data_IF_256499139372
#
_entry.id   IF_256499139372
#
_cell.length_a   1.000
_cell.length_b   1.000
_cell.length_c   1.000
_cell.angle_alpha   90.00
_cell.angle_beta   90.00
_cell.angle_gamma   90.00
#
_symmetry.space_group_name_H-M   'P 1'
#
loop_
_entity.id
_entity.type
_entity.pdbx_description
1 polymer ?
#
# COMPACT_ATOMS: atom_id res chain seq x y z
N UNK A 1 -24.67 16.67 12.98
CA UNK A 1 -24.36 15.94 14.24
C UNK A 1 -22.65 15.86 13.97
N UNK A 2 -22.06 16.03 12.20
CA UNK A 2 -20.88 15.87 11.70
C UNK A 2 -20.01 17.42 12.26
N UNK A 3 -21.49 18.80 11.85
CA UNK A 3 -20.43 20.14 12.04
C UNK A 3 -20.32 20.11 13.29
N UNK A 4 -21.31 19.99 14.17
CA UNK A 4 -21.07 20.17 15.92
C UNK A 4 -19.71 19.25 16.33
N UNK A 5 -19.44 17.85 16.07
CA UNK A 5 -18.54 17.19 16.23
C UNK A 5 -17.11 17.92 16.43
N UNK A 6 -17.29 18.37 14.78
CA UNK A 6 -16.11 19.11 14.37
C UNK A 6 -15.41 20.05 15.31
N UNK A 7 -16.50 21.13 15.80
CA UNK A 7 -16.92 22.33 16.24
C UNK A 7 -16.53 22.27 17.68
N UNK A 8 -17.09 21.37 18.59
CA UNK A 8 -17.71 21.13 19.87
C UNK A 8 -16.42 20.76 20.50
N UNK A 9 -16.27 19.49 19.52
CA UNK A 9 -15.74 18.02 20.21
C UNK A 9 -14.11 18.04 19.88
N UNK A 10 -13.70 18.61 18.33
CA UNK A 10 -12.81 18.80 18.11
C UNK A 10 -12.40 17.38 17.31
N UNK A 11 -11.83 17.67 15.87
CA UNK A 11 -11.55 16.40 15.06
C UNK A 11 -10.59 15.24 15.66
N UNK A 12 -9.91 15.69 16.44
CA UNK A 12 -8.60 14.58 16.68
C UNK A 12 -9.62 13.85 18.82
N UNK A 13 -11.00 14.72 18.72
CA UNK A 13 -11.19 13.55 20.10
C UNK A 13 -12.48 13.02 19.98
N UNK A 14 -12.97 12.84 19.04
CA UNK A 14 -14.17 11.89 18.52
C UNK A 14 -13.57 10.97 16.95
N UNK A 15 -14.18 9.84 17.28
CA UNK A 15 -14.60 9.01 15.89
C UNK A 15 -15.95 8.17 15.54
N UNK A 16 -16.32 8.44 13.88
CA UNK A 16 -17.38 8.05 13.60
C UNK A 16 -17.25 7.09 12.70
N UNK A 17 -18.27 5.91 12.84
CA UNK A 17 -18.12 4.53 12.00
C UNK A 17 -19.71 4.55 11.68
N UNK A 18 -19.80 4.41 10.10
CA UNK A 18 -21.12 3.70 10.04
C UNK A 18 -21.59 2.73 10.85
N UNK A 19 -22.83 1.94 11.91
CA UNK A 19 -23.00 1.26 12.72
C UNK A 19 -23.81 0.10 11.44
N UNK A 20 -24.23 0.22 10.61
CA UNK A 20 -25.06 -0.19 9.11
C UNK A 20 -26.22 -0.65 10.04
N UNK A 21 -26.96 -1.39 9.41
CA UNK A 21 -28.73 -1.44 9.93
C UNK A 21 -28.94 -2.37 11.19
N UNK A 22 -29.17 -2.26 12.42
CA UNK A 22 -29.33 -3.22 13.48
C UNK A 22 -30.86 -3.26 13.68
N UNK A 23 -31.73 -4.71 13.71
CA UNK A 23 -32.55 -4.65 13.69
C UNK A 23 -33.39 -3.60 13.01
N UNK A 24 -33.47 -3.84 12.01
CA UNK A 24 -34.27 -2.50 11.11
C UNK A 24 -34.11 -1.14 11.07
N UNK A 25 -33.39 -0.39 12.19
CA UNK A 25 -32.89 0.69 11.98
C UNK A 25 -31.50 1.24 11.37
N UNK A 26 -31.18 2.25 11.01
CA UNK A 26 -29.75 2.92 11.05
C UNK A 26 -29.08 2.91 11.99
N UNK A 27 -27.98 3.29 12.46
CA UNK A 27 -26.98 2.85 13.10
C UNK A 27 -25.84 3.51 12.68
N UNK A 28 -25.47 4.38 13.70
CA UNK A 28 -23.81 5.07 13.80
C UNK A 28 -23.13 4.65 15.20
N UNK A 29 -21.85 4.52 15.01
CA UNK A 29 -20.80 4.27 16.21
C UNK A 29 -19.98 5.41 16.15
N UNK A 30 -20.60 6.02 17.48
CA UNK A 30 -19.30 7.21 17.95
C UNK A 30 -18.60 7.44 18.96
N UNK A 31 -17.38 7.67 18.80
CA UNK A 31 -16.17 6.75 20.29
C UNK A 31 -15.53 8.57 20.69
N UNK A 32 -15.58 8.68 21.51
CA UNK A 32 -15.22 10.09 22.36
C UNK A 32 -14.06 9.27 23.52
N UNK A 33 -12.76 10.39 23.56
CA UNK A 33 -12.09 10.16 24.21
C UNK A 33 -12.06 10.35 25.81
N UNK A 34 -13.19 10.46 26.18
CA UNK A 34 -13.28 11.30 27.62
C UNK A 34 -15.48 10.77 27.61
N UNK A 35 -15.25 11.02 29.22
CA UNK A 35 -16.80 10.64 29.02
C UNK A 35 -17.86 11.55 29.27
N UNK A 36 -17.07 12.83 29.39
CA UNK A 36 -18.25 14.40 29.48
C UNK A 36 -18.25 14.42 27.79
N UNK A 37 -17.59 14.53 26.72
CA UNK A 37 -17.38 14.60 25.68
C UNK A 37 -18.53 13.63 25.41
N UNK A 38 -18.84 12.49 25.32
CA UNK A 38 -20.01 11.62 25.56
C UNK A 38 -21.38 12.22 26.04
N UNK A 39 -21.17 12.80 26.98
CA UNK A 39 -22.71 13.09 27.85
C UNK A 39 -22.97 14.43 27.29
N UNK A 40 -21.87 15.31 26.77
CA UNK A 40 -22.26 16.51 26.19
C UNK A 40 -22.32 16.31 24.74
N UNK A 41 -22.57 15.18 23.83
CA UNK A 41 -23.28 14.44 22.64
C UNK A 41 -24.46 14.21 22.97
N UNK A 42 -24.52 13.70 24.25
CA UNK A 42 -25.87 12.81 24.01
C UNK A 42 -27.05 13.72 24.76
N UNK A 43 -26.73 14.87 25.55
CA UNK A 43 -27.34 16.05 26.00
C UNK A 43 -27.46 17.19 24.46
N UNK A 44 -26.27 17.04 23.18
CA UNK A 44 -26.94 17.76 22.52
C UNK A 44 -27.86 16.97 21.29
N UNK A 45 -27.63 15.79 21.22
CA UNK A 45 -28.77 15.14 20.38
C UNK A 45 -29.65 14.03 21.17
N UNK A 46 -30.66 14.44 22.10
CA UNK A 46 -31.38 13.56 23.18
C UNK A 46 -32.45 13.21 21.93
N UNK A 47 -32.93 13.14 20.91
CA UNK A 47 -33.00 12.65 19.58
C UNK A 47 -32.96 11.08 19.57
N UNK A 48 -31.55 11.12 19.93
CA UNK A 48 -30.78 9.54 19.60
C UNK A 48 -30.74 8.52 20.86
N UNK A 49 -31.70 7.69 20.06
CA UNK A 49 -31.45 6.24 21.21
C UNK A 49 -30.18 5.55 21.47
N UNK A 50 -29.63 5.53 22.31
CA UNK A 50 -28.50 4.85 22.74
C UNK A 50 -28.71 3.03 22.50
N UNK A 51 -27.99 2.56 21.96
CA UNK A 51 -28.18 0.94 21.69
C UNK A 51 -27.56 0.30 23.10
N UNK A 52 -28.64 0.16 24.09
CA UNK A 52 -28.53 -0.92 25.60
C UNK A 52 -27.77 -0.87 26.48
N UNK A 53 -26.96 0.61 26.71
CA UNK A 53 -25.94 0.83 27.36
C UNK A 53 -24.34 0.62 27.01
N UNK A 54 -24.15 0.72 26.10
CA UNK A 54 -23.10 0.42 25.30
C UNK A 54 -21.80 1.36 25.73
N UNK A 55 -21.04 0.63 26.76
CA UNK A 55 -19.49 1.57 27.01
C UNK A 55 -19.03 0.92 26.67
N UNK A 56 -18.66 0.86 25.34
CA UNK A 56 -16.88 -0.50 25.49
C UNK A 56 -15.90 0.75 26.00
N UNK A 57 -15.07 0.00 26.69
CA UNK A 57 -14.27 0.85 27.36
C UNK A 57 -12.71 1.01 26.38
N UNK A 58 -12.52 0.87 25.11
CA UNK A 58 -11.80 1.05 24.21
C UNK A 58 -11.88 1.43 22.60
N UNK A 59 -11.49 2.25 22.23
CA UNK A 59 -11.65 2.05 21.06
C UNK A 59 -10.42 3.11 20.02
N UNK A 60 -10.13 3.01 19.46
CA UNK A 60 -8.71 3.19 18.81
C UNK A 60 -9.30 4.32 17.58
N UNK A 61 -9.25 5.66 17.76
CA UNK A 61 -9.66 6.84 16.88
C UNK A 61 -8.36 6.70 15.57
N UNK A 62 -9.10 6.50 14.84
CA UNK A 62 -8.61 6.65 13.34
C UNK A 62 -7.74 7.93 13.12
N UNK A 63 -7.65 8.95 13.86
CA UNK A 63 -6.75 10.42 13.62
C UNK A 63 -5.49 10.46 14.68
N UNK A 64 -5.31 9.38 15.22
CA UNK A 64 -4.09 9.25 16.45
C UNK A 64 -3.25 8.78 15.01
N UNK A 65 -1.59 9.15 14.97
CA UNK A 65 -0.81 8.67 14.30
C UNK A 65 -0.45 7.49 15.15
N UNK A 66 -0.73 5.83 14.37
CA UNK A 66 0.17 5.05 15.18
C UNK A 66 1.60 5.03 15.95
N UNK A 67 0.84 5.13 16.95
CA UNK A 67 2.29 5.13 18.03
C UNK A 67 2.85 3.24 17.79
N UNK A 68 3.73 3.63 17.05
CA UNK A 68 4.75 2.67 16.67
C UNK A 68 4.83 1.50 17.57
N UNK A 69 4.03 0.68 17.66
CA UNK A 69 4.64 -0.56 18.91
C UNK A 69 5.81 -0.81 18.51
N UNK A 70 6.82 -0.93 19.63
CA UNK A 70 7.96 -1.51 19.61
C UNK A 70 7.48 -2.84 18.60
N UNK A 71 8.47 -2.83 18.09
CA UNK A 71 8.50 -4.12 16.90
C UNK A 71 7.95 -4.17 15.14
N UNK A 72 7.02 -3.06 15.39
CA UNK A 72 6.60 -2.52 14.08
C UNK A 72 7.61 -2.22 12.72
N UNK A 73 8.92 -2.03 13.52
CA UNK A 73 10.24 -1.71 12.41
C UNK A 73 11.06 -2.86 11.88
N UNK A 74 9.96 -4.13 12.32
CA UNK A 74 10.40 -5.56 11.35
C UNK A 74 10.13 -4.61 9.83
N UNK A 75 11.09 -4.68 9.33
CA UNK A 75 10.90 -4.78 7.90
C UNK A 75 10.22 -5.54 7.17
N UNK A 76 8.98 -4.94 6.22
CA UNK A 76 7.90 -5.14 5.27
C UNK A 76 9.20 -5.61 4.03
N UNK A 77 8.69 -6.41 3.56
CA UNK A 77 9.32 -6.33 1.80
C UNK A 77 10.19 -5.06 1.55
N UNK A 78 11.15 -4.36 1.65
CA UNK A 78 11.85 -3.46 1.53
C UNK A 78 12.90 -3.81 0.58
N UNK A 79 12.84 -4.75 0.07
CA UNK A 79 14.26 -5.71 -0.85
C UNK A 79 13.72 -6.23 -1.59
N UNK A 80 14.02 -6.04 -3.17
CA UNK A 80 13.78 -7.01 -4.21
C UNK A 80 14.73 -7.23 -5.22
N UNK A 81 15.07 -7.79 -6.49
CA UNK A 81 15.67 -7.68 -7.52
C UNK A 81 15.20 -7.92 -8.76
N UNK A 82 15.44 -7.43 -9.76
CA UNK A 82 15.10 -7.57 -11.74
C UNK A 82 16.20 -7.86 -11.70
N UNK A 83 16.40 -8.46 -12.87
CA UNK A 83 16.98 -9.27 -13.65
C UNK A 83 16.30 -9.21 -15.07
N UNK A 84 14.88 -9.04 -15.50
CA UNK A 84 14.06 -9.47 -16.31
C UNK A 84 14.73 -8.24 -17.64
N UNK A 85 14.86 -8.01 -18.62
CA UNK A 85 15.67 -7.47 -19.81
C UNK A 85 14.34 -6.31 -19.95
N UNK A 86 15.20 -5.31 -20.65
CA UNK A 86 14.01 -4.96 -21.23
C UNK A 86 13.02 -5.04 -22.55
N UNK A 87 14.07 -6.00 -23.35
CA UNK A 87 13.23 -6.73 -24.22
C UNK A 87 12.46 -8.00 -23.78
N UNK A 88 12.75 -9.01 -22.81
CA UNK A 88 11.79 -9.57 -22.22
C UNK A 88 10.17 -8.66 -21.56
N UNK A 89 10.59 -7.59 -21.23
CA UNK A 89 9.14 -6.98 -20.51
C UNK A 89 8.60 -6.77 -21.93
N UNK A 90 8.89 -6.19 -22.85
CA UNK A 90 8.23 -5.72 -24.12
C UNK A 90 8.19 -6.58 -25.33
N UNK A 91 8.26 -7.91 -25.10
CA UNK A 91 7.61 -9.27 -25.20
C UNK A 91 6.81 -9.50 -24.48
N UNK A 92 6.30 -9.38 -23.26
CA UNK A 92 5.33 -9.84 -22.88
C UNK A 92 3.92 -8.65 -23.30
N UNK A 93 4.31 -7.72 -23.74
CA UNK A 93 2.86 -6.43 -23.78
C UNK A 93 3.16 -6.48 -25.15
N UNK A 94 3.25 -7.46 -26.23
CA UNK A 94 3.56 -7.32 -27.64
C UNK A 94 2.20 -6.84 -27.89
N UNK A 95 1.11 -7.18 -27.40
CA UNK A 95 -0.18 -6.61 -27.96
C UNK A 95 -0.46 -5.31 -27.68
N UNK A 96 -0.18 -4.94 -26.85
CA UNK A 96 0.02 -3.22 -26.84
C UNK A 96 1.17 -2.20 -27.37
N UNK A 97 0.76 -1.01 -27.56
CA UNK A 97 1.42 0.34 -28.03
C UNK A 97 2.60 0.39 -26.70
N UNK A 98 3.96 0.01 -26.76
CA UNK A 98 4.88 0.10 -25.72
C UNK A 98 5.55 1.01 -26.32
N UNK A 99 5.87 1.77 -25.52
CA UNK A 99 7.21 3.05 -25.16
C UNK A 99 8.24 2.78 -23.87
N UNK A 100 9.67 2.70 -24.48
CA UNK A 100 10.14 2.68 -23.54
C UNK A 100 11.34 3.94 -23.46
N UNK A 101 10.93 3.87 -21.83
CA UNK A 101 11.95 5.08 -21.75
C UNK A 101 12.61 5.24 -20.44
N UNK A 102 12.56 3.45 -19.94
CA UNK A 102 13.62 3.36 -18.73
C UNK A 102 15.08 3.77 -18.71
N UNK A 103 14.93 3.88 -20.41
CA UNK A 103 16.86 3.67 -21.12
C UNK A 103 17.43 2.70 -20.20
N UNK A 104 18.85 2.34 -19.95
CA UNK A 104 19.62 1.34 -19.67
C UNK A 104 19.18 1.05 -18.08
N UNK A 105 18.51 -0.28 -18.07
CA UNK A 105 18.25 -0.89 -16.97
C UNK A 105 19.09 -2.54 -16.67
N UNK A 106 19.93 -1.81 -15.39
CA UNK A 106 20.99 -2.59 -14.81
C UNK A 106 20.21 -3.71 -14.39
N UNK A 107 20.49 -5.14 -14.27
CA UNK A 107 20.12 -6.37 -13.50
C UNK A 107 20.55 -5.60 -11.86
N UNK A 108 19.77 -6.12 -10.86
CA UNK A 108 20.60 -5.77 -9.70
C UNK A 108 18.87 -5.61 -8.37
N UNK A 109 19.34 -5.46 -7.13
CA UNK A 109 18.75 -5.28 -5.94
C UNK A 109 18.32 -3.65 -6.13
N UNK A 110 16.70 -4.02 -5.89
CA UNK A 110 16.16 -2.07 -5.90
C UNK A 110 15.95 -2.19 -3.97
N UNK A 111 16.29 -0.78 -3.53
CA UNK A 111 15.93 -0.73 -2.08
C UNK A 111 15.03 0.53 -2.35
N UNK A 112 14.53 0.89 -0.94
CA UNK A 112 13.51 2.13 -0.65
C UNK A 112 14.57 3.46 -1.05
N UNK A 113 13.52 4.06 -1.86
CA UNK A 113 13.99 5.46 -1.95
C UNK A 113 14.88 5.47 -3.52
N UNK A 114 15.07 4.53 -4.04
CA UNK A 114 15.56 4.16 -5.45
C UNK A 114 14.66 4.18 -6.53
N UNK A 115 15.15 4.89 -7.90
CA UNK A 115 14.66 4.27 -9.16
C UNK A 115 14.56 2.93 -9.23
N UNK A 116 13.58 2.37 -10.06
CA UNK A 116 13.22 0.83 -10.30
C UNK A 116 12.06 1.28 -11.24
N UNK A 117 12.56 0.25 -12.88
CA UNK A 117 11.73 0.23 -13.36
C UNK A 117 10.10 0.03 -13.37
N UNK A 118 9.06 0.14 -13.42
CA UNK A 118 7.34 -0.21 -13.71
C UNK A 118 6.77 -0.06 -14.77
N UNK A 119 6.42 -0.75 -15.52
CA UNK A 119 5.47 -1.06 -16.46
C UNK A 119 3.93 0.10 -15.98
N UNK A 120 3.72 1.39 -16.49
CA UNK A 120 2.29 1.92 -16.43
C UNK A 120 1.87 2.55 -17.72
N UNK A 121 0.07 2.82 -17.54
CA UNK A 121 -0.32 3.40 -18.71
C UNK A 121 0.22 4.54 -19.42
N UNK A 122 0.89 5.33 -20.08
CA UNK A 122 0.81 5.97 -20.73
C UNK A 122 -0.19 6.73 -22.07
N UNK A 123 -1.38 7.27 -21.66
CA UNK A 123 -2.97 7.40 -22.21
C UNK A 123 -3.52 6.04 -22.58
N UNK A 124 -3.52 5.84 -23.85
CA UNK A 124 -4.20 4.07 -24.62
C UNK A 124 -2.71 3.34 -24.22
N UNK A 125 -1.53 3.75 -24.55
CA UNK A 125 -0.53 3.00 -24.52
C UNK A 125 0.10 2.47 -22.99
N UNK A 126 1.02 1.70 -23.19
CA UNK A 126 1.72 1.16 -22.23
C UNK A 126 3.22 1.64 -22.13
N UNK A 127 4.34 2.35 -20.99
CA UNK A 127 5.17 3.03 -20.72
C UNK A 127 6.16 2.11 -19.98
N UNK A 128 7.47 1.64 -19.89
CA UNK A 128 8.40 1.17 -19.41
C UNK A 128 9.45 2.67 -18.79
N UNK A 129 8.90 2.70 -17.62
CA UNK A 129 10.12 3.94 -16.85
C UNK A 129 10.65 3.84 -15.89
N UNK A 130 10.98 4.53 -15.24
CA UNK A 130 11.67 4.38 -14.07
C UNK A 130 11.25 5.17 -13.08
N UNK A 131 10.72 5.07 -11.57
CA UNK A 131 10.21 5.88 -10.44
C UNK A 131 10.59 5.41 -9.50
N UNK A 132 10.84 6.29 -8.66
CA UNK A 132 11.25 6.58 -7.38
C UNK A 132 10.42 5.20 -5.97
N UNK A 133 11.24 4.31 -5.44
CA UNK A 133 10.33 3.55 -5.02
C UNK A 133 9.55 4.28 -3.41
N UNK A 134 9.06 4.85 -3.13
CA UNK A 134 8.09 5.57 -2.38
C UNK A 134 7.29 6.42 -2.13
N UNK A 135 5.73 5.68 -1.99
CA UNK A 135 4.61 7.25 -2.63
C UNK A 135 4.47 7.96 -1.12
N UNK A 136 3.68 9.25 -1.44
CA UNK A 136 3.87 10.27 -1.15
C UNK A 136 3.32 9.57 0.55
N UNK A 137 3.69 10.12 1.80
CA UNK A 137 3.07 9.55 3.02
C UNK A 137 1.95 10.46 3.36
N UNK A 138 1.29 9.50 4.52
CA UNK A 138 0.23 10.61 4.83
C UNK A 138 0.65 11.80 5.58
N UNK A 139 -0.19 13.35 5.22
CA UNK A 139 0.63 14.69 5.87
C UNK A 139 0.78 14.22 7.50
N UNK A 140 -0.12 13.64 8.11
CA UNK A 140 -0.14 13.57 9.47
C UNK A 140 0.83 13.01 10.44
N UNK A 141 1.65 11.51 9.59
CA UNK A 141 2.56 10.93 10.17
C UNK A 141 3.84 11.89 9.21
N UNK A 142 4.16 12.38 8.89
CA UNK A 142 5.23 13.51 8.30
C UNK A 142 5.99 14.12 9.37
N UNK A 143 6.86 14.18 10.32
CA UNK A 143 7.37 14.77 11.67
C UNK A 143 8.31 15.80 11.10
N UNK A 144 9.28 16.53 10.02
CA UNK A 144 9.95 16.85 9.13
C UNK A 144 9.10 17.46 7.86
N UNK A 145 10.10 18.07 6.83
CA UNK A 145 9.85 18.55 5.43
C UNK A 145 10.31 17.49 4.81
N UNK A 146 11.18 16.41 5.49
CA UNK A 146 11.50 15.29 4.24
C UNK A 146 10.14 14.16 4.47
N UNK A 147 10.19 13.42 3.81
CA UNK A 147 9.09 12.64 3.14
C UNK A 147 10.18 11.07 2.76
N UNK A 148 10.26 10.58 3.57
CA UNK A 148 10.95 9.06 3.11
C UNK A 148 10.57 8.32 2.28
N UNK A 149 8.78 8.61 2.55
CA UNK A 149 7.45 7.73 0.83
C UNK A 149 7.61 6.50 2.00
N UNK A 150 6.37 5.99 1.57
CA UNK A 150 5.98 4.46 1.86
C UNK A 150 6.03 3.48 0.49
N UNK A 151 6.57 2.64 0.81
CA UNK A 151 6.99 1.69 -0.40
C UNK A 151 5.81 0.68 -0.24
N UNK A 152 4.84 0.19 0.61
CA UNK A 152 4.41 -0.64 0.85
C UNK A 152 2.67 -0.24 1.48
N UNK A 153 1.93 -0.36 0.32
CA UNK A 153 0.84 0.15 0.70
C UNK A 153 -0.42 -1.42 1.16
N UNK A 154 -0.78 -1.57 2.44
CA UNK A 154 -1.47 -2.33 2.95
C UNK A 154 -2.94 -2.00 3.24
N UNK A 155 -3.46 -1.44 3.97
CA UNK A 155 -4.93 -0.81 3.89
C UNK A 155 -5.44 0.01 2.60
N UNK A 156 -5.67 -0.42 1.61
CA UNK A 156 -6.26 0.59 0.64
C UNK A 156 -7.30 1.34 0.72
N UNK A 157 -8.10 0.64 1.96
CA UNK A 157 -9.47 1.52 2.82
C UNK A 157 -9.43 3.24 2.66
N UNK A 158 -7.72 3.24 3.69
CA UNK A 158 -7.61 4.47 3.61
C UNK A 158 -7.77 5.74 2.52
N UNK A 159 -8.35 6.76 3.35
CA UNK A 159 -8.61 8.17 2.69
C UNK A 159 -7.26 8.16 1.63
N UNK A 160 -6.30 8.49 2.47
CA UNK A 160 -4.70 9.09 1.18
C UNK A 160 -4.51 8.24 -0.03
N UNK A 161 -5.14 6.78 0.08
CA UNK A 161 -4.77 5.95 -1.07
C UNK A 161 -5.53 6.55 -1.82
N UNK A 162 -6.93 7.02 -1.78
CA UNK A 162 -7.74 6.86 -2.72
C UNK A 162 -7.41 7.21 -3.94
N UNK A 163 -6.92 8.27 -3.73
CA UNK A 163 -6.61 9.50 -4.91
C UNK A 163 -5.87 8.46 -6.04
N UNK A 164 -4.79 7.55 -5.74
CA UNK A 164 -4.02 6.40 -6.53
C UNK A 164 -4.45 5.16 -6.88
N UNK A 165 -5.72 4.87 -6.85
CA UNK A 165 -6.19 3.31 -6.56
C UNK A 165 -6.82 3.32 -8.27
N UNK A 166 -7.18 4.26 -8.56
CA UNK A 166 -7.58 4.14 -10.18
C UNK A 166 -7.22 3.67 -11.50
N UNK A 167 -7.25 3.15 -12.62
CA UNK A 167 -6.20 2.54 -13.53
C UNK A 167 -5.10 3.72 -13.85
N UNK A 168 -5.58 4.79 -13.76
CA UNK A 168 -4.75 5.31 -14.33
C UNK A 168 -3.16 6.36 -13.61
N UNK A 169 -3.01 5.42 -11.85
CA UNK A 169 -2.20 5.38 -11.49
C UNK A 169 -2.06 3.71 -10.69
N UNK A 170 -2.11 2.90 -11.92
CA UNK A 170 -1.58 1.67 -11.47
C UNK A 170 -0.77 1.40 -12.14
N UNK A 171 0.39 0.26 -11.87
CA UNK A 171 1.57 -0.21 -12.24
C UNK A 171 1.88 -1.80 -12.37
N UNK A 172 2.36 -2.41 -12.96
CA UNK A 172 3.80 -3.42 -13.00
C UNK A 172 4.80 -3.27 -12.33
N UNK A 173 4.78 -3.65 -11.20
CA UNK A 173 6.84 -3.97 -10.43
C UNK A 173 7.24 -5.23 -11.19
N UNK A 174 8.40 -5.44 -12.13
CA UNK A 174 8.99 -6.08 -12.34
C UNK A 174 9.51 -6.77 -11.05
N UNK A 175 10.05 -8.20 -10.86
CA UNK A 175 10.15 -8.56 -9.90
C UNK A 175 10.76 -10.31 -9.93
N UNK A 176 12.26 -10.55 -10.11
CA UNK A 176 12.65 -11.85 -10.10
C UNK A 176 12.95 -12.61 -8.61
N UNK A 177 13.02 -11.58 -7.99
CA UNK A 177 12.93 -12.32 -6.37
C UNK A 177 12.72 -11.35 -5.54
N UNK A 178 12.66 -11.37 -4.15
CA UNK A 178 12.54 -10.71 -3.04
C UNK A 178 12.56 -11.34 -1.79
N UNK A 179 13.15 -10.20 -0.95
CA UNK A 179 13.86 -10.35 0.09
C UNK A 179 12.73 -10.31 1.26
N UNK A 180 12.63 -11.22 2.37
CA UNK A 180 11.97 -10.64 3.96
C UNK A 180 13.35 -11.19 4.80
N UNK A 181 13.07 -9.91 5.86
CA UNK A 181 14.19 -10.50 6.96
C UNK A 181 14.05 -11.63 8.15
N UNK A 182 15.37 -12.07 7.90
CA UNK A 182 14.92 -13.48 9.15
C UNK A 182 15.41 -12.89 10.24
N UNK A 183 15.39 -11.33 10.78
CA UNK A 183 15.52 -10.89 11.91
C UNK A 183 16.94 -10.02 12.07
N UNK A 184 17.23 -9.32 12.58
CA UNK A 184 18.42 -8.41 13.56
C UNK A 184 20.04 -8.97 13.08
N UNK A 185 20.38 -9.08 12.25
CA UNK A 185 22.09 -9.20 11.61
C UNK A 185 22.01 -10.61 11.27
N UNK A 186 20.49 -11.19 10.82
CA UNK A 186 20.70 -13.07 10.29
C UNK A 186 21.07 -13.03 8.51
N UNK A 187 20.74 -11.93 7.91
CA UNK A 187 20.24 -11.29 6.63
C UNK A 187 18.93 -11.27 5.95
N UNK A 188 18.64 -12.20 5.22
CA UNK A 188 17.41 -12.22 4.46
C UNK A 188 17.38 -13.40 4.05
N UNK A 189 15.93 -13.91 4.22
CA UNK A 189 15.31 -15.24 2.80
C UNK A 189 15.00 -14.34 2.21
N UNK A 190 15.15 -15.17 0.67
CA UNK A 190 14.78 -14.79 -0.83
C UNK A 190 13.90 -15.53 -1.20
N UNK A 191 13.04 -15.07 -1.85
CA UNK A 191 11.70 -15.85 -2.40
C UNK A 191 11.71 -15.63 -3.87
N UNK A 192 11.64 -16.78 -5.20
CA UNK A 192 11.31 -16.36 -6.32
C UNK A 192 9.92 -17.53 -6.71
N UNK A 193 9.57 -17.31 -8.31
CA UNK A 193 8.55 -17.78 -8.69
C UNK A 193 8.86 -19.33 -8.66
N UNK A 194 8.08 -20.36 -8.25
CA UNK A 194 8.39 -21.63 -8.10
C UNK A 194 8.36 -21.99 -9.80
N UNK A 195 7.64 -21.41 -10.94
CA UNK A 195 8.13 -21.91 -12.35
C UNK A 195 8.83 -20.80 -13.16
N UNK A 196 9.01 -20.86 -14.15
CA UNK A 196 9.50 -19.32 -15.46
C UNK A 196 9.43 -18.48 -15.46
N UNK A 197 7.55 -18.83 -14.91
CA UNK A 197 6.95 -17.41 -15.73
C UNK A 197 6.99 -16.08 -14.71
N UNK A 198 6.72 -15.20 -15.53
CA UNK A 198 6.70 -13.71 -15.15
C UNK A 198 6.68 -13.12 -13.85
N UNK A 199 7.08 -12.62 -12.90
CA UNK A 199 6.27 -12.15 -11.87
C UNK A 199 6.15 -10.24 -11.29
N UNK A 200 5.09 -9.54 -11.48
CA UNK A 200 4.79 -8.47 -10.93
C UNK A 200 4.51 -8.50 -9.64
N UNK A 201 4.84 -7.20 -9.13
CA UNK A 201 3.96 -6.49 -7.91
C UNK A 201 3.37 -6.03 -8.44
N UNK A 202 1.58 -5.96 -7.60
CA UNK A 202 0.76 -5.09 -8.08
C UNK A 202 1.37 -3.60 -8.21
N UNK A 203 1.22 -3.11 -8.30
CA UNK A 203 1.61 -1.56 -7.80
C UNK A 203 0.61 -0.38 -8.16
N UNK A 204 1.31 0.61 -7.36
CA UNK A 204 0.19 2.33 -7.50
C UNK A 204 1.62 3.07 -8.09
N UNK A 205 1.39 4.31 -8.27
CA UNK A 205 2.17 5.45 -8.69
C UNK A 205 1.46 6.78 -8.77
N UNK A 206 2.49 7.88 -8.99
CA UNK A 206 2.45 9.11 -8.60
C UNK A 206 2.73 9.81 -9.24
N UNK A 207 2.84 10.49 -10.40
CA UNK A 207 3.78 11.39 -11.29
C UNK A 207 4.34 13.28 -11.12
N UNK A 208 5.44 13.43 -11.28
CA UNK A 208 5.87 14.76 -11.35
C UNK A 208 5.98 15.10 -9.70
N UNK A 209 5.52 14.35 -8.64
CA UNK A 209 5.27 14.51 -7.46
C UNK A 209 6.60 15.60 -6.80
N UNK A 210 5.82 16.73 -6.33
CA UNK A 210 6.93 17.51 -5.69
C UNK A 210 7.30 17.05 -4.08
N UNK A 211 8.71 16.87 -3.53
CA UNK A 211 8.80 17.07 -1.89
C UNK A 211 10.59 16.93 -1.98
N UNK A 212 10.26 16.87 -0.74
CA UNK A 212 11.72 16.58 -0.16
C UNK A 212 11.85 15.14 -0.01
N UNK A 213 12.58 14.42 -0.29
CA UNK A 213 13.02 13.03 -0.33
C UNK A 213 14.23 12.84 0.59
N UNK A 214 15.32 13.59 0.48
CA UNK A 214 16.74 13.69 0.73
C UNK A 214 16.66 15.18 1.38
N UNK A 215 17.32 15.38 2.50
CA UNK A 215 17.25 16.95 3.11
C UNK A 215 18.47 17.69 2.15
N UNK A 216 19.56 16.74 1.78
CA UNK A 216 20.87 17.36 1.10
C UNK A 216 20.28 17.68 -0.39
N UNK A 217 19.32 16.87 -0.77
CA UNK A 217 18.64 17.35 -2.31
C UNK A 217 17.35 18.32 -3.01
N UNK A 218 17.06 18.85 -0.96
CA UNK A 218 16.12 19.91 -1.43
C UNK A 218 14.78 19.21 -1.71
N UNK A 219 13.46 20.23 -2.44
CA UNK A 219 12.73 19.77 -3.46
C UNK A 219 13.22 18.92 -4.78
N UNK A 220 12.78 18.14 -5.25
CA UNK A 220 12.80 17.57 -6.29
C UNK A 220 11.60 16.84 -6.51
N UNK A 221 11.35 16.87 -8.08
CA UNK A 221 10.14 16.47 -9.01
C UNK A 221 10.11 15.35 -9.44
N UNK A 222 9.80 14.19 -8.67
CA UNK A 222 9.62 12.77 -9.15
C UNK A 222 8.54 12.01 -9.59
N UNK A 223 8.73 11.12 -10.06
CA UNK A 223 8.08 10.11 -10.35
C UNK A 223 8.45 9.11 -9.31
N UNK A 224 6.79 8.69 -8.60
CA UNK A 224 6.64 7.86 -7.28
C UNK A 224 6.33 6.87 -7.65
N UNK A 225 6.67 5.25 -7.13
CA UNK A 225 5.69 4.24 -7.08
C UNK A 225 5.68 3.52 -5.64
N UNK A 226 5.04 2.46 -5.67
CA UNK A 226 4.31 1.76 -4.49
C UNK A 226 3.78 0.20 -4.87
N UNK A 227 4.05 -0.72 -3.81
CA UNK A 227 3.14 -2.27 -4.57
C UNK A 227 2.38 -2.34 -2.95
N UNK A 228 0.94 -2.91 -3.50
CA UNK A 228 0.13 -3.27 -2.22
C UNK A 228 0.79 -4.70 -1.95
N UNK A 229 0.55 -4.71 -0.78
CA UNK A 229 1.14 -5.90 0.16
C UNK A 229 -0.72 -6.72 0.84
N UNK A 230 -0.14 -7.81 1.08
CA UNK A 230 -1.32 -8.57 1.70
C UNK A 230 -0.86 -9.71 2.94
N UNK A 231 -1.72 -10.47 3.30
CA UNK A 231 -1.66 -11.49 4.49
C UNK A 231 -0.76 -12.54 4.05
N UNK A 232 0.51 -12.89 4.92
CA UNK A 232 1.61 -13.57 3.87
C UNK A 232 0.84 -15.04 3.35
N UNK A 233 1.04 -16.03 2.48
CA UNK A 233 0.69 -17.34 2.78
C UNK A 233 1.91 -18.25 3.10
N UNK A 234 1.47 -19.77 3.66
CA UNK A 234 1.84 -20.33 4.71
C UNK A 234 3.81 -20.42 4.58
N UNK A 235 4.48 -20.13 3.13
CA UNK A 235 5.75 -19.93 3.15
C UNK A 235 6.33 -18.87 3.55
N UNK A 236 5.79 -18.14 3.23
CA UNK A 236 6.23 -16.52 3.30
C UNK A 236 5.54 -16.06 4.70
N UNK A 237 5.25 -16.37 5.38
CA UNK A 237 4.47 -16.49 7.09
C UNK A 237 4.87 -17.30 7.85
N UNK A 238 5.80 -18.40 7.76
CA UNK A 238 6.80 -18.96 8.57
C UNK A 238 8.16 -18.20 8.71
N UNK A 239 8.57 -17.17 7.46
CA UNK A 239 9.64 -16.10 7.32
C UNK A 239 9.34 -15.16 8.46
N UNK A 240 7.99 -14.49 7.85
CA UNK A 240 7.71 -13.05 8.02
C UNK A 240 6.11 -13.01 8.20
N UNK A 241 5.78 -13.10 9.37
CA UNK A 241 4.12 -13.23 9.33
C UNK A 241 3.45 -11.88 9.22
N UNK A 242 3.72 -11.30 8.83
CA UNK A 242 3.06 -9.82 9.04
C UNK A 242 1.90 -9.39 7.85
N UNK A 243 2.97 -9.72 6.38
CA UNK A 243 2.56 -9.59 5.42
C UNK A 243 3.71 -10.04 4.24
N UNK A 244 3.02 -10.09 2.98
CA UNK A 244 4.00 -10.67 1.91
C UNK A 244 3.56 -9.41 0.75
N UNK A 245 3.84 -9.47 -0.64
CA UNK A 245 3.61 -8.24 -1.68
C UNK A 245 2.67 -9.00 -2.36
N UNK A 246 1.63 -8.09 -3.16
CA UNK A 246 0.94 -8.96 -4.06
C UNK A 246 1.72 -9.14 -5.49
N UNK A 247 1.82 -10.86 -5.48
CA UNK A 247 2.16 -10.87 -6.43
C UNK A 247 1.19 -11.44 -7.67
N UNK A 248 1.54 -10.93 -8.55
CA UNK A 248 0.57 -11.20 -10.03
C UNK A 248 1.58 -12.03 -10.98
N UNK A 249 1.12 -13.13 -11.42
CA UNK A 249 1.99 -14.34 -12.28
C UNK A 249 1.19 -14.73 -13.66
N UNK A 250 0.19 -14.15 -13.63
CA UNK A 250 -0.71 -14.66 -14.95
C UNK A 250 -0.98 -13.26 -16.20
N UNK A 251 -1.00 -13.11 -17.58
CA UNK A 251 -1.13 -12.19 -18.30
C UNK A 251 -2.96 -11.95 -17.82
N UNK A 252 -4.05 -12.41 -17.27
CA UNK A 252 -5.10 -11.98 -17.00
C UNK A 252 -5.15 -11.30 -15.31
N UNK A 253 -4.25 -11.70 -14.79
CA UNK A 253 -3.92 -10.54 -13.26
C UNK A 253 -2.99 -9.08 -13.60
N UNK A 254 -2.18 -9.69 -14.39
CA UNK A 254 -1.56 -7.75 -15.16
C UNK A 254 -2.51 -6.98 -16.01
N UNK A 255 -3.55 -7.72 -16.98
CA UNK A 255 -4.58 -6.51 -17.60
C UNK A 255 -5.64 -6.85 -16.72
N UNK A 256 -6.10 -7.19 -15.60
CA UNK A 256 -7.54 -6.85 -14.75
C UNK A 256 -6.32 -5.41 -13.86
N UNK A 257 -5.34 -5.91 -13.23
CA UNK A 257 -4.52 -4.98 -12.49
C UNK A 257 -4.78 -3.68 -13.04
N UNK A 258 -3.99 -3.61 -14.27
CA UNK A 258 -3.91 -2.20 -15.02
C UNK A 258 -4.94 -1.37 -15.54
N UNK A 259 -6.71 -2.58 -15.84
CA UNK A 259 -7.28 -1.53 -16.72
C UNK A 259 -8.74 -1.87 -15.55
N UNK A 260 -8.83 -2.86 -14.86
CA UNK A 260 -10.27 -3.17 -14.45
C UNK A 260 -10.87 -2.06 -13.69
N UNK A 261 -12.34 -1.58 -12.88
CA UNK A 261 -12.30 -1.37 -11.80
C UNK A 261 -12.00 -1.42 -10.71
N UNK A 262 -11.59 -0.24 -9.76
CA UNK A 262 -10.85 -0.73 -8.65
C UNK A 262 -11.47 -2.04 -7.49
N UNK A 263 -12.57 -2.17 -7.79
CA UNK A 263 -13.51 -3.11 -7.25
C UNK A 263 -13.04 -4.64 -7.54
N UNK A 264 -13.00 -4.50 -8.41
CA UNK A 264 -13.00 -5.67 -9.20
C UNK A 264 -10.61 -6.57 -9.36
N UNK A 265 -10.18 -4.95 -9.09
CA UNK A 265 -8.45 -4.80 -9.34
C UNK A 265 -8.30 -5.65 -7.30
N UNK A 266 -9.25 -4.76 -6.74
CA UNK A 266 -8.82 -5.04 -5.28
C UNK A 266 -8.95 -6.55 -5.05
N UNK A 267 -9.76 -8.09 -5.64
CA UNK A 267 -9.67 -8.89 -5.10
C UNK A 267 -8.36 -9.47 -5.87
N UNK A 268 -7.36 -8.87 -6.22
CA UNK A 268 -5.92 -9.42 -6.72
C UNK A 268 -5.18 -9.03 -5.36
N UNK A 269 -5.59 -8.34 -4.60
CA UNK A 269 -5.31 -7.96 -3.10
C UNK A 269 -5.37 -9.29 -2.21
N UNK A 270 -4.64 -10.42 -2.63
CA UNK A 270 -4.43 -11.79 -2.04
C UNK A 270 -3.11 -12.34 -2.16
N UNK A 271 -3.13 -13.33 -0.68
CA UNK A 271 -1.42 -13.77 -0.94
C UNK A 271 -1.68 -14.92 -2.24
N UNK A 272 -0.45 -15.13 -2.90
CA UNK A 272 -0.18 -16.52 -3.93
C UNK A 272 -0.25 -17.52 -3.16
N UNK A 273 -0.56 -18.54 -3.92
CA UNK A 273 -0.92 -19.71 -3.54
C UNK A 273 0.36 -20.67 -3.02
N UNK A 274 0.77 -21.19 -2.01
CA UNK A 274 1.93 -21.38 -1.17
C UNK A 274 2.88 -22.32 -2.24
N UNK A 275 1.91 -22.95 -3.57
CA UNK A 275 3.06 -23.73 -4.01
C UNK A 275 3.83 -22.24 -5.38
N UNK A 276 3.32 -21.13 -4.92
CA UNK A 276 3.39 -20.25 -6.25
C UNK A 276 5.22 -19.81 -6.06
N UNK A 277 5.31 -19.90 -4.85
CA UNK A 277 6.91 -19.23 -4.45
C UNK A 277 7.89 -20.61 -4.21
N UNK A 278 8.74 -20.55 -4.30
CA UNK A 278 10.37 -21.41 -3.53
C UNK A 278 11.03 -20.66 -2.70
N UNK A 279 11.60 -20.69 -2.05
CA UNK A 279 13.01 -20.24 -1.42
C UNK A 279 14.07 -20.56 -1.99
N UNK A 280 14.68 -19.64 -2.06
CA UNK A 280 16.08 -19.27 -2.52
C UNK A 280 17.61 -18.78 -1.87
N UNK A 281 18.50 -19.14 -2.03
CA UNK A 281 19.60 -18.12 -1.28
C UNK A 281 20.05 -16.90 -1.64
N UNK A 282 20.28 -16.82 -3.25
CA UNK A 282 20.71 -15.49 -3.21
C UNK A 282 19.51 -14.49 -4.11
N UNK A 283 19.25 -13.92 -4.50
CA UNK A 283 18.59 -12.98 -5.54
C UNK A 283 19.21 -13.75 -7.18
N UNK A 284 18.26 -13.16 -7.79
CA UNK A 284 18.16 -14.17 -9.17
C UNK A 284 17.36 -12.63 -9.63
#
# INVERSE_FOLDING_TARGET
MYLWLDRVIGRDSYAWHSGGTTAGRECIALYFRNAADAEGFCAAFPELELADGTRYPGYSSPALPFGRKTGEDEALCNLYNVSTTQEAMRQLFRSFEFTDKAGNLEPGSIYPDRLAPIIRHNREALELVRARWGMPSPPSVLKTVRDPGVTNVRNTSSPHWRRWLGPAHRCLVPVTSFAEPLGPGKGNQWFAAAGDGPMFFAGIEARDWQSVRKVKDGETTDDLFAFLTTSPNAMVGAIHPKAMPVILNEAKQWETWLSAPFELALKLQRPLPDDGLRMIENPI
#
